data_IF_593948773424
#
_entry.id   IF_593948773424
#
_cell.length_a   1.000
_cell.length_b   1.000
_cell.length_c   1.000
_cell.angle_alpha   90.00
_cell.angle_beta   90.00
_cell.angle_gamma   90.00
#
_symmetry.space_group_name_H-M   'P 1'
#
loop_
_entity.id
_entity.type
_entity.pdbx_description
1 polymer ?
#
# COMPACT_ATOMS: atom_id res chain seq x y z
N UNK A 1 26.52 51.01 25.63
CA UNK A 1 26.29 51.76 24.68
C UNK A 1 24.92 51.68 23.81
N UNK A 2 23.85 52.35 23.88
CA UNK A 2 22.59 52.00 23.08
C UNK A 2 22.89 52.86 21.98
N UNK A 3 23.35 51.92 20.73
CA UNK A 3 23.14 52.11 19.42
C UNK A 3 21.61 52.92 18.94
N UNK A 4 21.02 53.90 18.52
CA UNK A 4 19.58 54.29 18.14
C UNK A 4 20.17 54.07 16.53
N UNK A 5 19.56 53.55 15.88
CA UNK A 5 19.67 53.56 14.00
C UNK A 5 18.60 54.41 14.00
N UNK A 6 18.78 55.86 13.53
CA UNK A 6 18.17 56.93 12.84
C UNK A 6 17.24 56.57 11.39
N UNK A 7 15.78 56.12 11.15
CA UNK A 7 15.54 55.76 9.47
C UNK A 7 15.47 57.08 9.20
N UNK A 8 16.17 57.15 8.39
CA UNK A 8 16.42 58.49 6.86
C UNK A 8 15.08 58.12 6.06
N UNK A 9 14.74 57.10 5.02
CA UNK A 9 13.97 56.98 4.11
C UNK A 9 13.63 55.56 4.09
N UNK A 10 12.03 55.11 3.94
CA UNK A 10 11.64 54.13 3.51
C UNK A 10 11.10 54.03 2.11
N UNK A 11 11.17 52.54 1.18
CA UNK A 11 10.97 52.42 -0.03
C UNK A 11 10.13 51.13 -0.03
N UNK A 12 8.56 51.10 -0.39
CA UNK A 12 7.86 50.20 -0.48
C UNK A 12 8.19 49.99 -2.05
N UNK A 13 7.96 48.09 -1.55
CA UNK A 13 8.36 47.44 -3.19
C UNK A 13 7.42 46.72 -3.63
N UNK A 14 6.46 45.93 -4.31
CA UNK A 14 5.96 44.63 -4.54
C UNK A 14 6.66 43.86 -5.39
N UNK A 15 6.23 43.02 -4.72
CA UNK A 15 7.16 41.31 -5.37
C UNK A 15 6.41 40.19 -5.54
N UNK A 16 6.17 39.59 -6.60
CA UNK A 16 5.56 38.14 -6.62
C UNK A 16 6.54 37.36 -5.93
N UNK A 17 5.81 36.68 -5.22
CA UNK A 17 6.72 35.62 -4.41
C UNK A 17 5.93 34.20 -4.78
N UNK A 18 7.13 33.22 -5.48
CA UNK A 18 5.74 31.89 -5.52
C UNK A 18 5.69 30.90 -3.50
N UNK A 19 4.57 30.26 -3.85
CA UNK A 19 4.54 29.46 -2.89
C UNK A 19 4.76 28.20 -3.30
N UNK A 20 5.51 27.79 -2.32
CA UNK A 20 6.04 25.94 -2.57
C UNK A 20 5.21 25.25 -2.70
N UNK A 21 5.18 23.61 -3.30
CA UNK A 21 4.16 22.99 -3.73
C UNK A 21 4.43 21.86 -2.28
N UNK A 22 3.13 21.65 -0.91
CA UNK A 22 3.81 20.86 -0.09
C UNK A 22 3.11 19.75 -1.02
N UNK A 23 3.91 18.44 -0.91
CA UNK A 23 3.47 16.97 -0.82
C UNK A 23 2.71 16.03 0.83
N UNK A 24 1.58 15.76 0.08
CA UNK A 24 0.84 15.38 1.41
C UNK A 24 1.37 13.73 1.05
N UNK A 25 1.30 12.75 1.67
CA UNK A 25 1.16 11.34 1.76
C UNK A 25 0.07 10.61 2.76
N UNK A 26 -0.75 9.91 1.93
CA UNK A 26 -2.03 9.37 2.39
C UNK A 26 -1.21 7.83 2.40
N UNK A 27 -1.45 6.98 3.33
CA UNK A 27 -1.36 5.63 3.26
C UNK A 27 -2.82 4.99 2.91
N UNK A 28 -2.59 4.03 2.07
CA UNK A 28 -3.49 2.89 1.88
C UNK A 28 -2.81 1.55 1.88
N UNK A 29 -3.79 1.02 2.01
CA UNK A 29 -3.95 -0.38 2.91
C UNK A 29 -3.72 -1.44 1.77
N UNK A 30 -4.28 -1.07 0.89
CA UNK A 30 -4.86 -2.04 -0.74
C UNK A 30 -3.36 -1.94 -1.56
N UNK A 31 -2.72 -1.12 -1.42
CA UNK A 31 -0.99 -1.46 -2.02
C UNK A 31 -0.35 -1.67 -1.19
N UNK A 32 0.56 -2.40 -1.84
CA UNK A 32 1.68 -3.32 -1.27
C UNK A 32 2.61 -2.60 -0.37
N UNK A 33 3.40 -2.24 0.72
CA UNK A 33 4.16 -1.67 1.15
C UNK A 33 5.50 -1.50 0.15
N UNK A 34 5.65 -0.22 0.15
CA UNK A 34 7.04 0.38 -0.81
C UNK A 34 6.56 1.00 -2.37
N UNK A 35 5.16 0.21 -2.46
CA UNK A 35 4.72 0.85 -3.79
C UNK A 35 4.21 2.63 -3.31
N UNK A 36 4.52 3.58 -4.39
CA UNK A 36 4.07 4.60 -3.73
C UNK A 36 3.21 4.96 -5.22
N UNK A 37 1.41 6.15 -5.49
CA UNK A 37 1.39 6.10 -6.56
C UNK A 37 1.10 8.03 -6.50
N UNK A 38 1.80 8.16 -7.28
CA UNK A 38 0.93 10.17 -7.18
C UNK A 38 -0.60 10.41 -8.23
N UNK A 39 -1.46 10.33 -7.32
CA UNK A 39 -2.84 10.50 -7.25
C UNK A 39 -3.10 12.02 -8.10
N UNK A 40 -2.04 13.21 -7.53
CA UNK A 40 -2.38 14.14 -7.58
C UNK A 40 -1.23 15.17 -7.93
N UNK A 41 -0.71 15.66 -9.25
CA UNK A 41 0.37 16.15 -9.47
C UNK A 41 -0.25 17.97 -8.82
N UNK A 42 0.79 18.66 -7.98
CA UNK A 42 0.56 19.84 -6.91
C UNK A 42 1.07 21.07 -8.17
N UNK A 43 0.34 22.12 -8.31
CA UNK A 43 1.18 23.32 -8.32
C UNK A 43 1.44 24.67 -7.17
N UNK A 44 2.25 25.22 -7.79
CA UNK A 44 2.86 25.97 -6.87
C UNK A 44 1.62 26.99 -7.22
N UNK A 45 1.61 27.92 -5.66
CA UNK A 45 1.01 28.93 -5.96
C UNK A 45 1.83 29.92 -6.34
N UNK A 46 1.19 31.18 -6.13
CA UNK A 46 1.79 32.86 -6.14
C UNK A 46 0.83 33.78 -5.57
N UNK A 47 1.55 34.32 -4.13
CA UNK A 47 1.71 35.62 -3.56
C UNK A 47 2.08 36.96 -3.45
N UNK A 48 1.46 37.91 -3.85
CA UNK A 48 2.15 39.08 -4.01
C UNK A 48 2.67 39.73 -2.89
N UNK A 49 3.54 39.87 -2.39
CA UNK A 49 3.92 40.41 -1.14
C UNK A 49 4.29 42.09 -1.03
N UNK A 50 3.60 42.79 -0.30
CA UNK A 50 4.38 44.40 -0.45
C UNK A 50 5.27 44.25 0.60
N UNK A 51 6.05 44.68 0.65
CA UNK A 51 7.64 44.94 1.19
C UNK A 51 8.02 46.44 1.66
N UNK A 52 8.16 46.72 2.78
CA UNK A 52 8.85 47.59 3.07
C UNK A 52 10.10 47.16 3.47
N UNK A 53 10.99 48.38 3.38
CA UNK A 53 12.72 48.44 3.72
C UNK A 53 13.01 49.68 3.53
N UNK A 54 13.23 49.80 5.27
CA UNK A 54 13.74 51.25 5.89
C UNK A 54 15.74 51.06 5.74
N UNK A 55 15.70 52.70 5.66
CA UNK A 55 17.03 53.35 5.68
C UNK A 55 17.85 53.85 6.38
N UNK A 56 19.19 53.19 6.55
CA UNK A 56 19.77 54.82 7.42
C UNK A 56 20.84 55.21 6.79
N UNK A 57 21.07 56.13 6.21
CA UNK A 57 22.01 56.64 5.75
C UNK A 57 22.45 56.34 4.13
N UNK A 58 21.09 55.42 3.52
CA UNK A 58 21.70 55.11 2.33
C UNK A 58 21.90 53.14 2.60
N UNK A 59 22.21 52.91 3.63
CA UNK A 59 22.32 51.67 4.06
C UNK A 59 20.77 51.10 4.57
N UNK A 60 20.27 49.99 4.12
CA UNK A 60 19.15 48.71 4.57
C UNK A 60 19.27 48.40 5.95
N UNK A 61 18.44 49.00 6.93
CA UNK A 61 18.43 48.43 8.45
C UNK A 61 17.53 47.53 8.71
N UNK A 62 16.33 47.13 7.79
CA UNK A 62 15.36 46.40 8.07
C UNK A 62 14.51 46.27 6.97
N UNK A 63 13.79 45.22 6.72
CA UNK A 63 12.71 45.00 5.71
C UNK A 63 11.67 43.98 6.05
N UNK A 64 10.98 43.96 6.21
CA UNK A 64 9.32 43.79 6.55
C UNK A 64 8.58 43.62 5.55
N UNK A 65 7.96 42.12 5.36
CA UNK A 65 6.43 42.30 4.48
C UNK A 65 5.76 42.96 5.17
N UNK A 66 4.77 43.92 4.89
CA UNK A 66 3.48 44.55 5.21
C UNK A 66 2.24 44.28 5.04
N UNK A 67 2.26 43.25 3.95
CA UNK A 67 0.70 43.20 3.01
C UNK A 67 1.48 41.64 2.19
N UNK A 68 0.47 40.43 2.67
CA UNK A 68 0.53 39.41 1.41
C UNK A 68 -0.78 39.09 1.10
N UNK A 69 -0.94 38.67 -0.29
CA UNK A 69 -1.91 38.83 -1.52
C UNK A 69 -2.01 37.68 -1.90
N UNK A 70 -2.77 36.41 -1.55
CA UNK A 70 -2.76 34.91 -2.56
C UNK A 70 -3.68 35.53 -3.88
N UNK A 71 -2.45 35.65 -4.77
CA UNK A 71 -2.94 35.58 -6.40
C UNK A 71 -3.28 34.33 -6.68
N UNK A 72 -2.94 33.35 -7.06
CA UNK A 72 -2.88 31.54 -6.95
C UNK A 72 -2.86 30.91 -5.48
N UNK A 73 -3.81 30.21 -5.47
CA UNK A 73 -3.34 29.00 -4.35
C UNK A 73 -2.87 28.09 -4.84
N UNK A 74 -1.70 27.71 -3.91
CA UNK A 74 -0.85 26.64 -4.16
C UNK A 74 -2.31 25.04 -4.35
N UNK A 75 -1.65 24.36 -5.44
CA UNK A 75 -2.03 23.12 -5.10
C UNK A 75 -1.01 22.15 -4.50
N UNK A 76 -1.44 21.27 -3.25
CA UNK A 76 -0.44 20.10 -2.95
C UNK A 76 -0.36 18.80 -3.89
N UNK A 77 0.46 18.42 -4.04
CA UNK A 77 0.94 17.08 -4.57
C UNK A 77 0.57 15.94 -3.70
N UNK A 78 -0.30 15.00 -3.99
CA UNK A 78 -0.72 14.00 -3.39
C UNK A 78 -0.07 12.46 -4.02
N UNK A 79 0.09 12.16 -3.31
CA UNK A 79 1.13 10.41 -3.02
C UNK A 79 0.51 9.85 -2.25
N UNK A 80 -0.52 8.48 -2.87
CA UNK A 80 -0.81 6.79 -2.00
C UNK A 80 0.95 6.80 -1.45
N UNK A 81 0.87 6.39 -0.54
CA UNK A 81 1.63 4.91 0.04
C UNK A 81 1.49 3.83 0.88
N UNK A 82 1.56 2.73 -0.04
CA UNK A 82 1.12 1.72 0.20
C UNK A 82 1.63 0.53 1.44
N UNK A 83 0.62 0.14 2.29
CA UNK A 83 0.89 0.20 3.65
C UNK A 83 0.94 -1.21 4.41
N UNK A 84 -0.08 -2.65 3.32
CA UNK A 84 -0.39 -4.15 3.24
C UNK A 84 1.26 -4.42 3.14
N UNK A 85 1.49 -5.10 4.14
CA UNK A 85 2.57 -6.57 4.37
C UNK A 85 2.34 -6.98 2.74
N UNK A 86 2.90 -7.30 2.33
CA UNK A 86 3.53 -8.76 1.41
C UNK A 86 4.32 -9.87 1.65
N UNK A 87 3.56 -10.26 2.41
CA UNK A 87 4.38 -12.04 3.02
C UNK A 87 5.19 -12.54 1.63
N UNK A 88 6.51 -12.22 1.75
CA UNK A 88 7.39 -12.87 0.55
C UNK A 88 7.66 -14.08 1.31
N UNK A 89 7.90 -15.18 0.16
CA UNK A 89 8.04 -16.70 0.58
C UNK A 89 9.18 -16.54 1.33
N UNK A 90 10.17 -15.69 1.52
CA UNK A 90 11.73 -16.04 2.07
C UNK A 90 11.27 -15.21 3.78
N UNK A 91 10.50 -14.69 3.94
CA UNK A 91 9.68 -14.61 5.47
C UNK A 91 8.73 -15.48 5.67
N UNK A 92 8.15 -16.30 5.25
CA UNK A 92 7.71 -17.43 5.29
C UNK A 92 8.38 -18.25 5.40
N UNK A 93 9.79 -18.94 4.78
CA UNK A 93 10.02 -20.63 5.10
C UNK A 93 10.56 -20.14 6.23
N UNK A 94 11.32 -18.98 7.08
CA UNK A 94 12.03 -18.69 8.04
C UNK A 94 10.49 -19.12 9.49
N UNK A 95 9.49 -19.57 9.11
CA UNK A 95 8.55 -19.49 10.78
C UNK A 95 7.84 -20.99 9.94
N UNK A 96 8.25 -21.57 8.83
CA UNK A 96 7.56 -22.28 8.20
C UNK A 96 8.09 -24.09 9.37
N UNK A 97 7.06 -24.77 9.99
CA UNK A 97 7.69 -25.90 10.12
C UNK A 97 7.68 -26.87 9.39
N UNK A 98 7.59 -26.87 8.10
CA UNK A 98 7.96 -27.95 6.78
C UNK A 98 7.21 -27.23 5.64
N UNK A 99 7.96 -27.82 4.24
CA UNK A 99 7.94 -27.29 2.89
C UNK A 99 7.46 -28.54 2.54
N UNK A 100 6.21 -28.59 1.57
CA UNK A 100 5.80 -29.77 0.88
C UNK A 100 6.09 -29.22 -0.56
N UNK A 101 6.33 -29.76 -1.57
CA UNK A 101 6.19 -29.92 -2.84
C UNK A 101 4.75 -30.65 -3.20
N UNK A 102 3.56 -29.94 -3.94
CA UNK A 102 2.08 -30.35 -3.81
C UNK A 102 2.21 -30.66 -5.45
N UNK A 103 1.08 -30.85 -6.15
CA UNK A 103 0.65 -31.09 -7.24
C UNK A 103 -0.96 -29.69 -7.06
N UNK A 104 -1.12 -28.62 -7.26
CA UNK A 104 -2.22 -27.67 -6.95
C UNK A 104 -3.32 -27.92 -8.32
N UNK A 105 -4.26 -27.46 -7.71
CA UNK A 105 -5.39 -27.27 -8.87
C UNK A 105 -6.33 -26.19 -8.14
N UNK A 106 -7.40 -25.46 -9.12
CA UNK A 106 -8.31 -24.30 -8.35
C UNK A 106 -9.08 -24.52 -8.51
N UNK A 107 -10.39 -24.52 -7.75
CA UNK A 107 -11.89 -24.73 -7.31
C UNK A 107 -12.55 -23.57 -7.15
N UNK A 108 -13.69 -23.54 -7.87
CA UNK A 108 -14.38 -22.24 -7.36
C UNK A 108 -15.51 -22.63 -5.84
N UNK A 109 -15.72 -21.56 -5.24
CA UNK A 109 -17.04 -22.61 -3.97
C UNK A 109 -18.41 -22.84 -4.59
N UNK A 110 -18.65 -22.38 -6.34
CA UNK A 110 -19.83 -23.40 -6.48
C UNK A 110 -19.74 -24.81 -7.10
N UNK A 111 -18.33 -25.29 -7.37
CA UNK A 111 -18.16 -26.56 -7.31
C UNK A 111 -18.31 -27.33 -6.59
N UNK A 112 -18.35 -28.91 -7.00
CA UNK A 112 -18.58 -29.92 -5.91
C UNK A 112 -20.07 -29.91 -5.97
N UNK A 113 -20.83 -29.57 -4.68
CA UNK A 113 -22.09 -30.38 -4.75
C UNK A 113 -23.07 -28.67 -4.40
N UNK A 114 -22.09 -27.65 -5.02
CA UNK A 114 -22.82 -26.28 -5.23
C UNK A 114 -23.33 -25.31 -4.26
N UNK A 115 -22.93 -26.11 -2.73
CA UNK A 115 -23.23 -25.36 -1.37
C UNK A 115 -22.09 -24.12 -0.78
N UNK A 116 -21.27 -24.41 -1.62
CA UNK A 116 -19.98 -23.23 -1.31
C UNK A 116 -19.87 -23.61 0.04
N UNK A 117 -19.64 -24.93 0.82
CA UNK A 117 -19.34 -24.90 2.47
C UNK A 117 -18.24 -26.07 2.06
N UNK A 118 -17.52 -25.75 2.79
CA UNK A 118 -16.33 -26.64 3.05
C UNK A 118 -16.56 -28.23 4.08
N UNK A 119 -15.66 -28.90 4.01
CA UNK A 119 -16.15 -30.42 4.73
C UNK A 119 -15.63 -29.59 6.31
N UNK A 120 -15.12 -28.47 6.91
CA UNK A 120 -15.08 -28.08 7.97
C UNK A 120 -16.41 -27.49 8.06
N UNK A 121 -17.16 -26.87 7.55
CA UNK A 121 -18.55 -26.45 7.66
C UNK A 121 -18.33 -24.73 7.06
N UNK A 122 -16.53 -24.30 6.97
CA UNK A 122 -17.06 -22.45 6.30
C UNK A 122 -17.36 -22.38 5.16
N UNK A 123 -17.31 -21.20 4.48
CA UNK A 123 -17.63 -21.01 3.56
C UNK A 123 -16.08 -21.01 2.63
N UNK A 124 -16.15 -21.97 1.56
CA UNK A 124 -15.45 -21.61 0.18
C UNK A 124 -14.91 -20.48 -0.54
N UNK A 125 -14.09 -19.86 0.21
CA UNK A 125 -13.08 -18.35 -0.15
C UNK A 125 -12.00 -18.61 -0.37
N UNK A 126 -11.38 -17.39 -0.79
CA UNK A 126 -9.99 -17.08 -1.14
C UNK A 126 -9.73 -17.23 -0.06
N UNK A 127 -8.46 -18.06 0.23
CA UNK A 127 -7.52 -18.20 1.84
C UNK A 127 -7.93 -19.70 2.36
N UNK A 128 -9.27 -20.42 1.89
CA UNK A 128 -9.15 -21.57 1.81
C UNK A 128 -8.23 -22.75 0.93
N UNK A 129 -7.85 -24.08 1.46
CA UNK A 129 -7.21 -24.79 0.51
C UNK A 129 -8.10 -26.37 1.01
N UNK A 130 -8.66 -27.33 -0.40
CA UNK A 130 -8.75 -28.34 0.06
C UNK A 130 -7.40 -29.34 -0.19
N UNK A 131 -7.23 -30.25 0.95
CA UNK A 131 -5.84 -30.76 1.16
C UNK A 131 -6.16 -32.88 1.49
N UNK A 132 -5.44 -33.21 1.43
CA UNK A 132 -5.39 -34.86 2.37
C UNK A 132 -5.47 -34.55 3.46
N UNK A 133 -6.40 -34.85 4.72
CA UNK A 133 -5.93 -34.90 5.90
C UNK A 133 -4.66 -36.09 6.53
N UNK A 134 -4.82 -36.95 6.24
CA UNK A 134 -3.35 -37.78 6.66
C UNK A 134 -1.96 -36.64 6.15
N UNK A 135 -2.03 -36.11 4.89
CA UNK A 135 -0.58 -35.43 4.94
C UNK A 135 -0.74 -33.86 5.39
N UNK A 136 -1.80 -33.06 5.52
CA UNK A 136 -1.89 -31.99 6.79
C UNK A 136 -3.51 -31.82 6.66
N UNK A 137 -3.10 -32.14 8.18
CA UNK A 137 -4.77 -31.77 9.23
C UNK A 137 -5.19 -31.11 8.92
N UNK A 138 -6.86 -30.83 8.80
CA UNK A 138 -7.53 -29.89 8.74
C UNK A 138 -7.26 -28.78 10.04
N UNK A 139 -7.19 -27.66 9.98
CA UNK A 139 -7.46 -26.08 10.36
C UNK A 139 -5.54 -25.87 10.20
N UNK A 140 -5.02 -26.77 9.75
CA UNK A 140 -3.22 -25.98 9.67
C UNK A 140 -3.29 -25.11 8.53
N UNK A 141 -2.57 -23.77 9.34
CA UNK A 141 -2.27 -22.84 8.33
C UNK A 141 -1.28 -23.30 7.13
N UNK A 142 -1.98 -22.45 6.09
CA UNK A 142 -0.39 -22.74 4.86
C UNK A 142 -0.20 -21.38 4.35
N UNK A 143 0.93 -21.25 3.71
CA UNK A 143 1.60 -20.34 2.79
C UNK A 143 2.16 -21.04 1.39
N UNK A 144 1.46 -20.44 0.60
CA UNK A 144 2.17 -20.81 -1.14
C UNK A 144 1.91 -19.72 -1.71
N UNK A 145 3.37 -19.79 -2.15
CA UNK A 145 3.57 -18.26 -3.26
C UNK A 145 3.14 -18.05 -4.29
N UNK A 146 2.48 -16.70 -4.82
CA UNK A 146 1.55 -17.00 -5.45
C UNK A 146 0.03 -17.07 -5.49
N UNK A 147 -0.22 -17.57 -4.84
CA UNK A 147 -1.18 -17.58 -3.83
C UNK A 147 -1.79 -17.07 -2.68
N UNK A 148 -0.89 -16.88 -1.65
CA UNK A 148 -0.91 -15.90 -0.43
C UNK A 148 -1.08 -17.51 0.47
N UNK A 149 -1.81 -16.73 1.71
CA UNK A 149 -2.15 -17.37 3.11
C UNK A 149 -3.60 -18.45 2.96
N UNK A 150 -3.55 -19.46 3.21
CA UNK A 150 -4.82 -20.38 3.29
C UNK A 150 -4.76 -21.19 4.55
N UNK A 151 -5.76 -21.83 4.63
CA UNK A 151 -6.25 -22.47 5.56
C UNK A 151 -6.61 -23.73 5.34
N UNK A 152 -6.02 -24.71 5.55
CA UNK A 152 -6.71 -26.20 5.17
C UNK A 152 -8.02 -26.54 6.01
N UNK A 153 -9.08 -26.58 5.09
CA UNK A 153 -10.58 -26.60 5.58
C UNK A 153 -11.23 -27.24 4.52
N UNK A 154 -10.74 -27.75 3.87
CA UNK A 154 -11.95 -28.77 2.30
C UNK A 154 -10.79 -30.25 2.26
N UNK A 155 -12.02 -31.14 1.71
CA UNK A 155 -11.35 -32.57 1.30
C UNK A 155 -11.88 -32.56 -0.22
N UNK A 156 -11.46 -33.45 -1.21
CA UNK A 156 -12.00 -33.26 -2.12
C UNK A 156 -11.98 -35.07 -2.85
N UNK A 157 -12.73 -35.67 -3.39
CA UNK A 157 -12.15 -36.92 -3.15
C UNK A 157 -11.26 -37.30 -4.83
N UNK A 158 -10.62 -36.28 -5.53
CA UNK A 158 -9.55 -36.51 -6.04
C UNK A 158 -8.55 -35.43 -5.35
N UNK A 159 -8.57 -35.18 -4.07
CA UNK A 159 -7.37 -34.34 -3.49
C UNK A 159 -6.27 -35.59 -2.40
N UNK A 160 -5.88 -36.49 -2.73
CA UNK A 160 -5.79 -37.64 -2.38
C UNK A 160 -3.70 -37.15 -2.41
N UNK A 161 -3.02 -37.40 -1.31
CA UNK A 161 -1.50 -37.46 -1.27
C UNK A 161 -1.37 -35.66 -1.16
N UNK A 162 0.07 -35.86 -1.86
CA UNK A 162 0.65 -34.25 -2.13
C UNK A 162 -0.29 -33.52 -2.87
N UNK A 163 -1.64 -33.35 -2.88
CA UNK A 163 -2.20 -32.70 -4.09
C UNK A 163 -3.22 -31.95 -3.20
N UNK A 164 -3.08 -30.58 -3.51
CA UNK A 164 -3.81 -29.10 -2.79
C UNK A 164 -4.85 -28.97 -3.91
N UNK A 165 -6.31 -28.15 -3.83
CA UNK A 165 -7.05 -27.57 -4.45
C UNK A 165 -7.16 -26.38 -3.88
N UNK A 166 -7.20 -25.26 -4.39
CA UNK A 166 -6.84 -23.66 -3.88
C UNK A 166 -8.31 -22.78 -4.72
N UNK A 167 -8.95 -22.99 -3.66
CA UNK A 167 -9.72 -21.57 -4.00
C UNK A 167 -9.85 -20.26 -4.65
N UNK A 168 -10.67 -20.22 -5.82
CA UNK A 168 -10.27 -19.09 -6.75
C UNK A 168 -11.36 -18.20 -6.66
N UNK A 169 -11.56 -16.66 -6.49
CA UNK A 169 -12.75 -15.75 -6.64
C UNK A 169 -12.97 -15.63 -8.09
N UNK A 170 -12.53 -16.14 -8.83
CA UNK A 170 -13.51 -16.17 -10.62
C UNK A 170 -12.63 -17.16 -11.49
N UNK A 171 -13.81 -17.65 -12.37
CA UNK A 171 -13.43 -18.84 -12.93
C UNK A 171 -11.91 -18.60 -14.18
N UNK A 172 -11.74 -16.79 -14.48
CA UNK A 172 -10.86 -16.59 -15.02
C UNK A 172 -9.39 -16.61 -14.30
N UNK A 173 -9.78 -16.35 -13.05
CA UNK A 173 -8.47 -16.99 -12.11
C UNK A 173 -8.29 -18.15 -12.31
N UNK A 174 -8.58 -19.06 -11.83
CA UNK A 174 -8.82 -20.71 -11.99
C UNK A 174 -8.22 -21.23 -13.04
N UNK A 175 -9.04 -20.63 -14.16
CA UNK A 175 -8.36 -20.92 -15.35
C UNK A 175 -6.20 -20.71 -15.75
N UNK A 176 -6.31 -19.25 -15.14
CA UNK A 176 -4.95 -18.92 -15.37
C UNK A 176 -3.95 -19.82 -14.85
N UNK A 177 -4.44 -19.99 -12.91
CA UNK A 177 -3.74 -20.89 -12.53
C UNK A 177 -3.50 -22.63 -12.80
N UNK A 178 -4.61 -22.94 -13.50
CA UNK A 178 -4.44 -23.85 -14.12
C UNK A 178 -4.37 -25.44 -12.99
N UNK A 179 -2.58 -26.11 -13.44
CA UNK A 179 -2.80 -27.51 -12.78
C UNK A 179 -1.02 -27.18 -12.76
N UNK A 180 -0.34 -27.54 -11.52
CA UNK A 180 0.74 -26.92 -11.32
C UNK A 180 1.48 -27.29 -10.16
N UNK A 181 2.88 -27.76 -10.26
CA UNK A 181 3.66 -27.54 -9.13
C UNK A 181 3.65 -26.60 -8.04
N UNK A 182 3.26 -26.40 -6.90
CA UNK A 182 3.88 -25.28 -5.85
C UNK A 182 4.25 -25.96 -4.33
N UNK A 183 5.19 -25.16 -3.80
CA UNK A 183 5.84 -25.55 -2.78
C UNK A 183 4.72 -24.90 -1.96
N UNK A 184 4.26 -25.64 -1.08
CA UNK A 184 3.07 -25.48 0.34
C UNK A 184 4.20 -25.15 1.51
N UNK A 185 3.99 -24.34 1.99
CA UNK A 185 4.66 -23.86 3.51
C UNK A 185 4.00 -24.22 4.42
N UNK A 186 4.10 -25.09 5.75
CA UNK A 186 2.80 -25.50 6.87
C UNK A 186 3.51 -24.36 7.84
N UNK A 187 2.52 -23.45 7.89
CA UNK A 187 3.22 -22.70 9.45
C UNK A 187 2.39 -23.42 10.54
N UNK A 188 3.28 -22.73 11.72
CA UNK A 188 3.11 -23.06 13.26
C UNK A 188 1.69 -22.30 13.76
#
# INVERSE_FOLDING_TARGET
HITIAQVTSRSLSTVDQEIAIEVIRQKDDTMAKGEEEVVQVGQPGLERVQRETLYSNGTVIKTNDVSKVTQRAMVPTIIKEGTREVTTSRNVAGRASRAIVMEASAYLAGDGDGLGITATGVPAVRGIAAVDPDVIPLGTRLFIPGYGEAIAADTGGAIIGNKIDLVMDSYGEAMEFGRQDVTVYVLD
#
